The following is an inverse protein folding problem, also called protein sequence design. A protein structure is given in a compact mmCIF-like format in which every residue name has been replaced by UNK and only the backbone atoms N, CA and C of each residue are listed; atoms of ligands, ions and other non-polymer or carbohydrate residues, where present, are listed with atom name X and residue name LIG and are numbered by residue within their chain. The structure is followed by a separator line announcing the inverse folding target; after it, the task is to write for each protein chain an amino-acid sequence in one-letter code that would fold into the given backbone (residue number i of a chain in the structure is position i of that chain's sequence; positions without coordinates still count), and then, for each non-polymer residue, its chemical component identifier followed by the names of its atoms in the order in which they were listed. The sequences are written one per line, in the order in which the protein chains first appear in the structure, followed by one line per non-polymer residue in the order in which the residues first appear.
data_IF_061450306197
#
_entry.id   IF_061450306197
#
_cell.length_a   1.000
_cell.length_b   1.000
_cell.length_c   1.000
_cell.angle_alpha   90.00
_cell.angle_beta   90.00
_cell.angle_gamma   90.00
#
_symmetry.space_group_name_H-M   'P 1'
#
loop_
_entity.id
_entity.type
_entity.pdbx_description
1 polymer ?
2 polymer ?
3 non-polymer ?
4 non-polymer ?
5 non-polymer ?
6 water ?
#
# COMPACT_ATOMS: atom_id res chain seq x y z
N UNK A 31 18.15 -2.31 -36.17
CA UNK A 31 18.79 -3.39 -35.44
C UNK A 31 17.81 -4.39 -34.87
N UNK A 32 17.23 -4.07 -33.71
CA UNK A 32 16.31 -4.97 -33.02
C UNK A 32 14.88 -4.58 -33.34
N UNK A 33 14.11 -5.42 -34.04
CA UNK A 33 12.72 -5.04 -34.36
C UNK A 33 11.78 -5.10 -33.17
N UNK A 34 12.19 -5.68 -32.05
CA UNK A 34 11.31 -5.94 -30.92
C UNK A 34 11.30 -4.81 -29.90
N UNK A 35 12.06 -3.74 -30.12
CA UNK A 35 12.21 -2.69 -29.11
C UNK A 35 10.85 -2.18 -28.63
N UNK A 36 10.03 -1.69 -29.57
CA UNK A 36 8.74 -1.14 -29.18
C UNK A 36 7.87 -2.20 -28.52
N UNK A 37 7.79 -3.39 -29.13
CA UNK A 37 6.94 -4.44 -28.58
C UNK A 37 7.38 -4.83 -27.18
N UNK A 38 8.69 -4.88 -26.95
CA UNK A 38 9.24 -5.38 -25.70
C UNK A 38 9.41 -4.30 -24.62
N UNK A 39 9.14 -3.04 -24.94
CA UNK A 39 9.31 -1.99 -23.95
C UNK A 39 8.57 -2.30 -22.65
N UNK A 40 7.34 -2.82 -22.76
CA UNK A 40 6.53 -3.04 -21.56
C UNK A 40 7.13 -4.08 -20.61
N UNK A 41 8.06 -4.90 -21.09
CA UNK A 41 8.69 -5.92 -20.25
C UNK A 41 10.00 -5.45 -19.64
N UNK A 42 10.42 -4.20 -19.88
CA UNK A 42 11.52 -3.59 -19.16
C UNK A 42 10.96 -3.10 -17.82
N UNK A 43 10.77 -4.04 -16.90
CA UNK A 43 10.05 -3.76 -15.67
C UNK A 43 10.77 -2.73 -14.83
N UNK A 44 12.10 -2.70 -14.89
CA UNK A 44 12.83 -1.72 -14.09
C UNK A 44 12.52 -0.30 -14.53
N UNK A 45 12.20 -0.11 -15.81
CA UNK A 45 11.92 1.21 -16.35
C UNK A 45 10.44 1.57 -16.23
N UNK A 46 9.54 0.64 -16.60
CA UNK A 46 8.13 0.97 -16.67
C UNK A 46 7.45 0.87 -15.30
N UNK A 47 7.96 0.02 -14.41
CA UNK A 47 7.40 -0.13 -13.07
C UNK A 47 8.20 0.65 -12.03
N UNK A 48 9.48 0.34 -11.89
CA UNK A 48 10.38 1.17 -11.10
C UNK A 48 10.31 0.98 -9.60
N UNK A 49 9.74 -0.12 -9.13
CA UNK A 49 9.61 -0.34 -7.69
C UNK A 49 9.40 -1.82 -7.43
N UNK A 50 9.36 -2.18 -6.15
CA UNK A 50 9.11 -3.56 -5.79
C UNK A 50 7.80 -4.07 -6.34
N UNK A 51 7.75 -5.37 -6.58
CA UNK A 51 6.55 -6.05 -7.06
C UNK A 51 5.91 -6.89 -5.95
N UNK A 52 6.66 -7.86 -5.42
CA UNK A 52 6.17 -8.64 -4.30
C UNK A 52 5.84 -7.73 -3.11
N UNK A 53 6.80 -6.91 -2.70
CA UNK A 53 6.58 -5.87 -1.70
C UNK A 53 6.97 -4.54 -2.33
N UNK A 54 5.99 -3.67 -2.50
CA UNK A 54 6.20 -2.36 -3.12
C UNK A 54 6.26 -1.31 -2.03
N UNK A 55 7.46 -0.82 -1.75
CA UNK A 55 7.68 0.29 -0.82
C UNK A 55 8.80 1.17 -1.38
N UNK A 56 8.54 1.75 -2.55
CA UNK A 56 9.56 2.42 -3.31
C UNK A 56 9.67 3.93 -3.17
N UNK A 57 8.77 4.57 -2.42
CA UNK A 57 8.87 6.02 -2.23
C UNK A 57 8.85 6.37 -0.76
N UNK A 58 9.48 7.50 -0.43
CA UNK A 58 9.47 8.05 0.92
C UNK A 58 8.50 9.22 0.98
N UNK A 59 7.91 9.42 2.15
CA UNK A 59 6.94 10.49 2.33
C UNK A 59 7.06 11.05 3.74
N UNK A 60 7.05 12.37 3.84
CA UNK A 60 7.09 13.06 5.12
C UNK A 60 5.69 13.50 5.50
N UNK A 61 5.28 13.19 6.74
CA UNK A 61 3.99 13.61 7.25
C UNK A 61 4.21 14.06 8.69
N UNK A 62 4.15 15.36 8.93
CA UNK A 62 4.30 15.94 10.26
C UNK A 62 5.53 15.39 10.97
N UNK A 63 6.67 15.45 10.28
CA UNK A 63 7.92 15.02 10.85
C UNK A 63 8.13 13.52 10.91
N UNK A 64 7.15 12.72 10.52
CA UNK A 64 7.28 11.27 10.51
C UNK A 64 7.57 10.79 9.10
N UNK A 65 8.50 9.85 8.98
CA UNK A 65 8.87 9.28 7.69
C UNK A 65 8.09 8.00 7.44
N UNK A 66 7.58 7.87 6.21
CA UNK A 66 6.84 6.70 5.79
C UNK A 66 7.41 6.18 4.47
N UNK A 67 7.26 4.89 4.25
CA UNK A 67 7.55 4.27 2.96
C UNK A 67 6.23 3.83 2.33
N UNK A 68 6.01 4.25 1.09
CA UNK A 68 4.78 3.97 0.37
C UNK A 68 5.06 3.24 -0.94
N UNK A 69 4.15 2.36 -1.36
CA UNK A 69 4.25 1.78 -2.70
C UNK A 69 4.27 2.87 -3.77
N UNK A 70 5.06 2.62 -4.81
CA UNK A 70 5.24 3.62 -5.86
C UNK A 70 5.29 3.01 -7.26
N UNK A 71 5.08 1.71 -7.40
CA UNK A 71 5.13 1.09 -8.71
C UNK A 71 4.16 1.69 -9.70
N UNK A 72 4.66 1.98 -10.90
CA UNK A 72 3.84 2.60 -11.93
C UNK A 72 2.91 1.61 -12.63
N UNK A 73 3.08 0.31 -12.42
CA UNK A 73 2.25 -0.69 -13.08
C UNK A 73 1.33 -1.40 -12.09
N UNK A 74 0.21 -1.95 -12.57
CA UNK A 74 -0.64 -2.76 -11.70
C UNK A 74 -0.04 -4.15 -11.51
N UNK A 75 -0.23 -4.70 -10.31
CA UNK A 75 0.23 -6.03 -9.97
C UNK A 75 -1.00 -6.93 -9.94
N UNK A 76 -1.17 -7.74 -10.98
CA UNK A 76 -2.39 -8.52 -11.16
C UNK A 76 -2.34 -9.81 -10.37
N UNK A 77 -3.39 -10.08 -9.60
CA UNK A 77 -3.48 -11.29 -8.81
C UNK A 77 -2.85 -11.22 -7.44
N UNK A 78 -2.32 -10.05 -7.04
CA UNK A 78 -1.66 -9.92 -5.76
C UNK A 78 -2.66 -9.53 -4.68
N UNK A 79 -2.56 -10.19 -3.54
CA UNK A 79 -3.29 -9.81 -2.34
C UNK A 79 -2.44 -10.06 -1.11
N UNK A 80 -3.04 -9.92 0.07
CA UNK A 80 -2.32 -10.06 1.34
C UNK A 80 -3.00 -11.13 2.17
N UNK A 81 -2.21 -12.08 2.64
CA UNK A 81 -2.68 -13.16 3.51
C UNK A 81 -2.32 -12.79 4.95
N UNK A 82 -3.33 -12.75 5.81
CA UNK A 82 -3.12 -12.55 7.24
C UNK A 82 -3.03 -13.92 7.89
N UNK A 83 -1.83 -14.28 8.34
CA UNK A 83 -1.58 -15.64 8.83
C UNK A 83 -2.30 -15.86 10.16
N UNK A 84 -2.93 -17.03 10.27
CA UNK A 84 -3.60 -17.46 11.49
C UNK A 84 -4.72 -16.49 11.87
N UNK A 85 -5.52 -16.13 10.87
CA UNK A 85 -6.79 -15.46 11.09
C UNK A 85 -7.75 -15.95 10.01
N UNK A 86 -9.02 -15.57 10.13
CA UNK A 86 -10.03 -15.88 9.12
C UNK A 86 -10.75 -14.63 8.65
N UNK A 87 -10.04 -13.49 8.66
CA UNK A 87 -10.56 -12.22 8.18
C UNK A 87 -9.76 -11.81 6.95
N UNK A 88 -10.44 -11.68 5.81
CA UNK A 88 -9.78 -11.22 4.60
C UNK A 88 -9.10 -9.88 4.86
N UNK A 89 -7.99 -9.66 4.14
CA UNK A 89 -7.26 -8.40 4.31
C UNK A 89 -8.06 -7.20 3.80
N UNK A 90 -9.06 -7.43 2.96
CA UNK A 90 -9.93 -6.36 2.49
C UNK A 90 -10.98 -5.95 3.51
N UNK A 91 -11.05 -6.63 4.65
CA UNK A 91 -11.94 -6.17 5.71
C UNK A 91 -11.48 -4.81 6.21
N UNK A 92 -12.38 -3.88 6.47
CA UNK A 92 -11.96 -2.58 7.01
C UNK A 92 -11.15 -2.74 8.28
N UNK A 93 -10.24 -1.79 8.51
CA UNK A 93 -9.40 -1.83 9.69
C UNK A 93 -10.28 -1.75 10.94
N UNK A 94 -9.80 -2.36 12.03
CA UNK A 94 -10.57 -2.39 13.26
C UNK A 94 -10.90 -0.97 13.74
N UNK A 95 -12.12 -0.79 14.24
CA UNK A 95 -12.58 0.51 14.69
C UNK A 95 -13.31 0.34 16.01
N UNK A 96 -13.44 1.46 16.73
CA UNK A 96 -14.18 1.49 17.99
C UNK A 96 -13.77 0.40 18.95
N UNK A 97 -14.73 -0.45 19.32
CA UNK A 97 -14.48 -1.54 20.25
C UNK A 97 -14.12 -2.85 19.56
N UNK A 98 -14.14 -2.88 18.23
CA UNK A 98 -13.78 -4.11 17.51
C UNK A 98 -12.36 -4.54 17.89
N UNK A 99 -12.14 -5.84 17.88
CA UNK A 99 -10.82 -6.38 18.18
C UNK A 99 -9.90 -6.20 16.98
N UNK A 100 -8.61 -5.99 17.27
CA UNK A 100 -7.64 -5.72 16.21
C UNK A 100 -7.62 -6.85 15.19
N UNK A 101 -7.67 -8.10 15.65
CA UNK A 101 -7.55 -9.24 14.74
C UNK A 101 -8.87 -9.60 14.07
N UNK A 102 -9.94 -8.84 14.31
CA UNK A 102 -11.17 -8.98 13.56
C UNK A 102 -11.26 -8.02 12.39
N UNK A 103 -10.26 -7.14 12.22
CA UNK A 103 -10.22 -6.20 11.12
C UNK A 103 -9.16 -6.58 10.10
N UNK A 104 -9.15 -5.82 9.00
CA UNK A 104 -8.20 -6.06 7.94
C UNK A 104 -7.35 -4.84 7.62
N UNK A 105 -7.07 -4.64 6.33
CA UNK A 105 -6.21 -3.55 5.88
C UNK A 105 -6.99 -2.42 5.24
N UNK A 106 -8.29 -2.57 5.03
CA UNK A 106 -9.04 -1.67 4.17
C UNK A 106 -9.46 -0.40 4.92
N UNK A 107 -9.77 0.63 4.14
CA UNK A 107 -10.25 1.89 4.67
C UNK A 107 -11.54 1.68 5.46
N UNK A 108 -11.76 2.46 6.52
CA UNK A 108 -12.94 2.22 7.37
C UNK A 108 -14.16 2.96 6.85
N UNK A 109 -15.35 2.58 7.32
CA UNK A 109 -16.57 3.20 6.78
C UNK A 109 -16.66 4.69 7.09
N UNK A 110 -17.25 5.42 6.15
CA UNK A 110 -17.48 6.85 6.29
C UNK A 110 -18.84 7.19 5.69
N UNK A 111 -19.29 8.41 5.94
CA UNK A 111 -20.59 8.89 5.48
C UNK A 111 -20.43 10.23 4.78
N UNK A 112 -20.54 10.29 3.44
CA UNK A 112 -20.76 9.18 2.50
C UNK A 112 -19.63 8.15 2.52
N UNK A 113 -19.93 6.92 2.08
CA UNK A 113 -18.96 5.85 2.12
C UNK A 113 -17.92 6.05 1.02
N UNK A 114 -16.66 6.26 1.41
CA UNK A 114 -15.60 6.47 0.43
C UNK A 114 -15.02 5.15 -0.07
N UNK A 115 -15.05 4.10 0.75
CA UNK A 115 -14.50 2.82 0.35
C UNK A 115 -15.23 1.69 1.06
N UNK A 116 -15.50 0.58 0.36
CA UNK A 116 -15.22 0.31 -1.06
C UNK A 116 -16.22 1.04 -1.96
N UNK A 117 -15.80 1.45 -3.15
CA UNK A 117 -16.66 2.17 -4.09
C UNK A 117 -16.60 1.48 -5.44
N UNK A 118 -17.77 1.23 -6.03
CA UNK A 118 -17.81 0.50 -7.29
C UNK A 118 -17.35 1.39 -8.44
N UNK A 119 -17.12 0.75 -9.59
CA UNK A 119 -16.69 1.50 -10.77
C UNK A 119 -17.74 2.53 -11.17
N UNK A 120 -19.00 2.11 -11.25
CA UNK A 120 -20.06 3.04 -11.61
C UNK A 120 -20.21 4.14 -10.58
N UNK A 121 -20.17 3.77 -9.29
CA UNK A 121 -20.21 4.78 -8.24
C UNK A 121 -19.05 5.76 -8.40
N UNK A 122 -17.87 5.28 -8.81
CA UNK A 122 -16.73 6.18 -8.95
C UNK A 122 -16.91 7.12 -10.14
N UNK A 123 -17.29 6.57 -11.30
CA UNK A 123 -17.49 7.42 -12.46
C UNK A 123 -18.60 8.44 -12.23
N UNK A 124 -19.57 8.12 -11.38
CA UNK A 124 -20.59 9.10 -11.04
C UNK A 124 -20.07 10.13 -10.03
N UNK A 125 -19.37 9.67 -9.00
CA UNK A 125 -18.80 10.56 -8.00
C UNK A 125 -17.86 11.58 -8.62
N UNK A 126 -17.16 11.22 -9.69
CA UNK A 126 -16.25 12.12 -10.40
C UNK A 126 -16.84 12.57 -11.74
N UNK A 127 -18.17 12.61 -11.86
CA UNK A 127 -18.82 12.92 -13.12
C UNK A 127 -18.44 14.31 -13.63
N UNK A 128 -18.08 15.23 -12.74
CA UNK A 128 -17.75 16.60 -13.12
C UNK A 128 -16.26 16.84 -13.29
N UNK A 129 -15.42 15.84 -12.98
CA UNK A 129 -13.97 15.93 -13.21
C UNK A 129 -13.67 15.28 -14.56
N UNK A 130 -13.24 16.10 -15.54
CA UNK A 130 -12.97 15.59 -16.87
C UNK A 130 -11.67 14.78 -16.92
N UNK A 131 -10.74 15.02 -16.00
CA UNK A 131 -9.46 14.35 -15.99
C UNK A 131 -9.48 13.03 -15.23
N UNK A 132 -10.64 12.59 -14.76
CA UNK A 132 -10.72 11.44 -13.88
C UNK A 132 -11.87 10.53 -14.29
N UNK A 133 -12.98 11.12 -14.72
CA UNK A 133 -14.21 10.35 -14.88
C UNK A 133 -14.06 9.24 -15.90
N UNK A 134 -13.17 9.39 -16.88
CA UNK A 134 -13.01 8.40 -17.93
C UNK A 134 -11.68 7.63 -17.82
N UNK A 135 -11.00 7.73 -16.70
CA UNK A 135 -9.78 6.95 -16.51
C UNK A 135 -10.11 5.45 -16.57
N UNK A 136 -9.08 4.66 -16.86
CA UNK A 136 -9.20 3.22 -16.70
C UNK A 136 -9.61 2.90 -15.27
N UNK A 137 -10.36 1.81 -15.11
CA UNK A 137 -10.87 1.44 -13.80
C UNK A 137 -9.75 1.37 -12.76
N UNK A 138 -8.62 0.77 -13.12
CA UNK A 138 -7.51 0.64 -12.19
C UNK A 138 -6.91 2.00 -11.86
N UNK A 139 -6.65 2.81 -12.89
CA UNK A 139 -6.13 4.15 -12.65
C UNK A 139 -7.12 4.98 -11.84
N UNK A 140 -8.41 4.82 -12.11
CA UNK A 140 -9.41 5.56 -11.34
C UNK A 140 -9.38 5.15 -9.87
N UNK A 141 -9.25 3.85 -9.60
CA UNK A 141 -9.14 3.39 -8.23
C UNK A 141 -7.92 3.98 -7.56
N UNK A 142 -6.78 3.97 -8.26
CA UNK A 142 -5.57 4.58 -7.71
C UNK A 142 -5.78 6.04 -7.37
N UNK A 143 -6.29 6.82 -8.33
CA UNK A 143 -6.51 8.25 -8.08
C UNK A 143 -7.46 8.46 -6.90
N UNK A 144 -8.55 7.69 -6.85
CA UNK A 144 -9.50 7.81 -5.76
C UNK A 144 -8.83 7.57 -4.42
N UNK A 145 -8.02 6.51 -4.33
CA UNK A 145 -7.35 6.21 -3.06
C UNK A 145 -6.41 7.33 -2.64
N UNK A 146 -5.84 8.05 -3.60
CA UNK A 146 -4.96 9.16 -3.28
C UNK A 146 -5.69 10.49 -3.22
N UNK A 147 -6.99 10.45 -2.98
CA UNK A 147 -7.82 11.64 -2.93
C UNK A 147 -8.64 11.66 -1.64
N UNK A 148 -8.05 11.22 -0.54
CA UNK A 148 -8.70 11.22 0.76
C UNK A 148 -8.32 12.41 1.63
N UNK A 149 -7.25 13.13 1.29
CA UNK A 149 -6.78 14.27 2.06
C UNK A 149 -6.60 15.45 1.11
N UNK A 150 -7.37 16.54 1.26
CA UNK A 150 -7.18 17.69 0.35
C UNK A 150 -6.19 18.72 0.90
N UNK A 151 -5.24 19.11 0.07
CA UNK A 151 -4.29 20.18 0.42
C UNK A 151 -3.66 20.78 -0.84
N UNK A 156 -0.81 15.44 4.01
CA UNK A 156 -1.65 15.07 2.87
C UNK A 156 -0.87 14.27 1.83
N UNK A 157 0.43 14.09 2.08
CA UNK A 157 1.28 13.34 1.17
C UNK A 157 1.07 11.83 1.28
N UNK A 158 0.17 11.37 2.15
CA UNK A 158 -0.07 9.94 2.34
C UNK A 158 -1.18 9.51 1.40
N UNK A 159 -0.78 9.02 0.22
CA UNK A 159 -1.70 8.51 -0.78
C UNK A 159 -1.78 7.00 -0.63
N UNK A 160 -2.93 6.51 -0.15
CA UNK A 160 -3.05 5.09 0.13
C UNK A 160 -2.84 4.27 -1.15
N UNK A 161 -2.41 3.03 -1.02
CA UNK A 161 -2.55 2.06 -2.12
C UNK A 161 -3.99 1.55 -2.16
N UNK A 162 -4.28 0.72 -3.16
CA UNK A 162 -5.63 0.23 -3.34
C UNK A 162 -5.60 -1.17 -3.93
N UNK A 163 -6.75 -1.83 -3.89
CA UNK A 163 -6.96 -3.12 -4.54
C UNK A 163 -8.26 -3.03 -5.33
N UNK A 164 -8.21 -3.43 -6.60
CA UNK A 164 -9.40 -3.44 -7.44
C UNK A 164 -9.81 -4.88 -7.71
N UNK A 165 -11.09 -5.16 -7.49
CA UNK A 165 -11.68 -6.48 -7.69
C UNK A 165 -12.51 -6.44 -8.96
N UNK A 166 -12.03 -7.14 -9.99
CA UNK A 166 -12.73 -7.20 -11.28
C UNK A 166 -14.02 -8.00 -11.19
N UNK A 167 -14.20 -8.80 -10.14
CA UNK A 167 -15.41 -9.62 -10.03
C UNK A 167 -16.61 -8.77 -9.63
N UNK A 168 -16.45 -7.97 -8.58
CA UNK A 168 -17.47 -7.01 -8.14
C UNK A 168 -17.24 -5.61 -8.71
N UNK A 169 -16.21 -5.43 -9.52
CA UNK A 169 -15.83 -4.11 -10.02
C UNK A 169 -15.73 -3.10 -8.88
N UNK A 170 -15.07 -3.52 -7.79
CA UNK A 170 -15.02 -2.74 -6.56
C UNK A 170 -13.61 -2.24 -6.29
N UNK A 171 -13.50 -0.99 -5.86
CA UNK A 171 -12.22 -0.39 -5.48
C UNK A 171 -12.16 -0.34 -3.96
N UNK A 172 -11.11 -0.95 -3.38
CA UNK A 172 -10.90 -1.00 -1.95
C UNK A 172 -9.66 -0.17 -1.61
N UNK A 173 -9.85 0.93 -0.90
CA UNK A 173 -8.73 1.72 -0.41
C UNK A 173 -8.10 1.00 0.77
N UNK A 174 -6.79 0.83 0.72
CA UNK A 174 -6.04 0.13 1.76
C UNK A 174 -5.53 1.15 2.78
N UNK A 175 -6.14 1.17 3.96
CA UNK A 175 -5.66 2.04 5.03
C UNK A 175 -4.26 1.64 5.50
N UNK A 176 -3.92 0.36 5.37
CA UNK A 176 -2.61 -0.15 5.77
C UNK A 176 -1.79 -0.39 4.51
N UNK A 177 -0.68 0.33 4.38
CA UNK A 177 0.22 0.17 3.24
C UNK A 177 1.24 -0.94 3.44
N UNK A 178 1.43 -1.40 4.66
CA UNK A 178 2.31 -2.53 4.91
C UNK A 178 1.84 -3.75 4.13
N UNK A 179 2.79 -4.61 3.78
CA UNK A 179 2.51 -5.80 2.97
C UNK A 179 3.09 -7.09 3.52
N UNK A 180 4.10 -7.04 4.38
CA UNK A 180 4.68 -8.24 4.95
C UNK A 180 5.09 -8.01 6.39
N UNK A 181 4.88 -9.03 7.22
CA UNK A 181 5.27 -8.98 8.62
C UNK A 181 5.51 -10.41 9.12
N UNK A 182 6.36 -11.14 8.41
CA UNK A 182 6.74 -12.49 8.82
C UNK A 182 7.97 -12.42 9.73
N UNK A 183 7.93 -13.13 10.83
CA UNK A 183 9.04 -13.16 11.77
C UNK A 183 8.63 -13.65 13.15
N UNK A 198 -1.16 -10.89 13.78
CA UNK A 198 -0.42 -9.66 13.48
C UNK A 198 0.66 -9.93 12.44
N UNK A 199 0.76 -11.19 12.01
CA UNK A 199 1.70 -11.60 10.97
C UNK A 199 0.96 -11.73 9.64
N UNK A 200 1.55 -11.19 8.58
CA UNK A 200 0.92 -11.19 7.27
C UNK A 200 1.99 -11.18 6.19
N UNK A 201 1.59 -11.52 4.97
CA UNK A 201 2.54 -11.66 3.87
C UNK A 201 1.81 -11.44 2.56
N UNK A 202 2.50 -10.96 1.52
CA UNK A 202 1.87 -10.85 0.21
C UNK A 202 1.85 -12.19 -0.50
N UNK A 203 0.90 -12.35 -1.42
CA UNK A 203 0.78 -13.62 -2.10
C UNK A 203 -0.14 -13.49 -3.30
N UNK A 204 0.08 -14.36 -4.29
CA UNK A 204 -0.84 -14.51 -5.41
C UNK A 204 -1.65 -15.79 -5.25
N UNK A 205 -2.47 -15.85 -4.21
CA UNK A 205 -3.36 -17.00 -4.02
C UNK A 205 -4.39 -17.06 -5.15
N UNK A 206 -4.86 -18.28 -5.42
CA UNK A 206 -5.84 -18.48 -6.49
C UNK A 206 -7.07 -17.63 -6.25
N UNK A 207 -7.46 -17.44 -5.00
CA UNK A 207 -8.64 -16.64 -4.70
C UNK A 207 -8.42 -15.14 -4.92
N UNK A 208 -7.18 -14.70 -5.14
CA UNK A 208 -6.88 -13.31 -5.44
C UNK A 208 -6.80 -13.02 -6.94
N UNK A 209 -7.15 -14.00 -7.79
CA UNK A 209 -6.86 -13.86 -9.21
C UNK A 209 -7.54 -12.64 -9.82
N UNK A 210 -8.67 -12.21 -9.24
CA UNK A 210 -9.39 -11.04 -9.72
C UNK A 210 -9.00 -9.77 -9.00
N UNK A 211 -8.12 -9.84 -8.01
CA UNK A 211 -7.59 -8.65 -7.34
C UNK A 211 -6.41 -8.09 -8.12
N UNK A 212 -6.27 -6.77 -8.08
CA UNK A 212 -5.12 -6.07 -8.63
C UNK A 212 -4.64 -5.05 -7.60
N UNK A 213 -3.38 -5.20 -7.18
CA UNK A 213 -2.77 -4.29 -6.21
C UNK A 213 -2.22 -3.07 -6.93
N UNK A 214 -2.58 -1.89 -6.46
CA UNK A 214 -2.30 -0.64 -7.16
C UNK A 214 -1.63 0.33 -6.20
N UNK A 215 -0.48 0.86 -6.61
CA UNK A 215 0.16 1.93 -5.88
C UNK A 215 -0.45 3.28 -6.29
N UNK A 216 -0.02 4.33 -5.61
CA UNK A 216 -0.52 5.67 -5.91
C UNK A 216 -0.05 6.19 -7.26
N UNK A 217 0.91 5.52 -7.91
CA UNK A 217 1.53 6.03 -9.12
C UNK A 217 1.12 5.26 -10.38
N UNK A 218 0.12 4.38 -10.29
CA UNK A 218 -0.28 3.62 -11.46
C UNK A 218 -0.66 4.57 -12.60
N UNK A 219 -0.11 4.30 -13.77
CA UNK A 219 -0.22 5.21 -14.92
C UNK A 219 -1.50 4.92 -15.68
N UNK A 220 -2.01 5.96 -16.35
CA UNK A 220 -3.26 5.81 -17.10
C UNK A 220 -3.09 4.87 -18.29
N UNK A 221 -1.91 4.84 -18.88
CA UNK A 221 -1.64 4.04 -20.08
C UNK A 221 -1.01 2.69 -19.73
N UNK A 222 -1.32 2.15 -18.56
CA UNK A 222 -0.69 0.90 -18.15
C UNK A 222 -0.92 -0.21 -19.17
N UNK A 223 -2.12 -0.27 -19.77
CA UNK A 223 -2.42 -1.33 -20.71
C UNK A 223 -1.47 -1.32 -21.90
N UNK A 224 -0.78 -0.21 -22.15
CA UNK A 224 0.14 -0.11 -23.27
C UNK A 224 1.60 -0.24 -22.87
N UNK A 225 1.96 0.19 -21.66
CA UNK A 225 3.36 0.22 -21.23
C UNK A 225 3.64 -0.77 -20.11
N UNK A 226 2.63 -1.46 -19.60
CA UNK A 226 2.81 -2.40 -18.51
C UNK A 226 2.41 -3.79 -18.96
N UNK A 227 2.96 -4.82 -18.32
CA UNK A 227 2.57 -6.19 -18.68
C UNK A 227 1.29 -6.63 -17.96
N UNK A 228 0.42 -7.33 -18.72
CA UNK A 228 -0.75 -7.99 -18.14
C UNK A 228 -0.93 -9.41 -18.68
N UNK A 229 -1.25 -9.56 -19.97
CA UNK A 229 -1.46 -10.89 -20.55
C UNK A 229 -0.16 -11.69 -20.60
N UNK A 230 -0.28 -13.02 -20.49
CA UNK A 230 0.83 -13.93 -20.74
C UNK A 230 0.81 -14.32 -22.22
N UNK A 231 1.98 -14.69 -22.74
CA UNK A 231 2.19 -14.83 -24.18
C UNK A 231 2.24 -16.32 -24.55
N UNK A 232 1.13 -16.82 -25.08
CA UNK A 232 1.07 -18.20 -25.54
C UNK A 232 1.99 -18.41 -26.74
N UNK A 233 2.67 -19.56 -26.76
CA UNK A 233 3.53 -19.97 -27.87
C UNK A 233 4.68 -18.99 -28.09
N UNK A 234 5.13 -18.33 -27.03
CA UNK A 234 6.24 -17.39 -27.11
C UNK A 234 7.17 -17.61 -25.92
N UNK A 235 8.43 -17.24 -26.11
CA UNK A 235 9.46 -17.46 -25.11
C UNK A 235 10.37 -16.23 -25.06
N UNK A 236 10.50 -15.62 -23.88
CA UNK A 236 11.39 -14.48 -23.73
C UNK A 236 12.79 -14.84 -24.21
N UNK A 237 13.47 -13.87 -24.81
CA UNK A 237 14.85 -14.08 -25.25
C UNK A 237 15.57 -12.76 -25.34
N UNK A 238 16.88 -12.86 -25.58
CA UNK A 238 17.75 -11.70 -25.70
C UNK A 238 18.20 -11.55 -27.14
N UNK A 239 18.04 -10.34 -27.69
CA UNK A 239 18.41 -10.07 -29.06
C UNK A 239 19.91 -9.85 -29.16
N UNK A 240 20.55 -10.54 -30.10
CA UNK A 240 22.00 -10.46 -30.29
C UNK A 240 22.32 -10.64 -31.76
N UNK A 241 23.02 -9.66 -32.33
CA UNK A 241 23.51 -9.71 -33.70
C UNK A 241 22.46 -10.28 -34.65
N UNK A 242 21.26 -9.70 -34.60
CA UNK A 242 20.22 -10.03 -35.56
C UNK A 242 19.42 -11.27 -35.28
N UNK A 243 19.61 -11.92 -34.13
CA UNK A 243 18.87 -13.14 -33.83
C UNK A 243 18.45 -13.13 -32.37
N UNK A 244 17.28 -13.71 -32.10
CA UNK A 244 16.75 -13.79 -30.73
C UNK A 244 17.28 -15.07 -30.10
N UNK A 245 18.25 -14.92 -29.21
CA UNK A 245 18.88 -16.05 -28.54
C UNK A 245 18.18 -16.38 -27.24
N UNK A 246 18.28 -17.65 -26.84
CA UNK A 246 17.70 -18.08 -25.57
C UNK A 246 18.37 -17.37 -24.41
N UNK A 247 17.64 -17.24 -23.31
CA UNK A 247 18.22 -16.68 -22.08
C UNK A 247 19.33 -17.62 -21.64
N UNK A 248 20.58 -17.15 -21.53
CA UNK A 248 21.69 -18.10 -21.33
C UNK A 248 21.73 -18.77 -19.97
N UNK A 249 21.03 -18.24 -18.97
CA UNK A 249 21.08 -18.82 -17.63
C UNK A 249 19.77 -18.52 -16.91
N UNK A 250 19.04 -19.57 -16.52
CA UNK A 250 17.78 -19.45 -15.84
C UNK A 250 17.79 -20.35 -14.62
N UNK A 251 16.83 -20.11 -13.72
CA UNK A 251 16.62 -20.92 -12.53
C UNK A 251 15.32 -21.70 -12.71
N UNK A 252 15.43 -23.02 -12.72
CA UNK A 252 14.30 -23.88 -13.06
C UNK A 252 13.59 -24.34 -11.80
N UNK A 253 12.29 -24.02 -11.71
CA UNK A 253 11.44 -24.53 -10.65
C UNK A 253 10.33 -25.39 -11.27
N UNK A 254 9.92 -26.48 -10.63
CA UNK A 254 8.81 -27.25 -11.19
C UNK A 254 7.48 -26.59 -10.86
N UNK A 255 6.57 -26.60 -11.84
CA UNK A 255 5.27 -25.98 -11.68
C UNK A 255 4.25 -26.66 -12.58
N UNK A 256 3.12 -27.05 -11.99
CA UNK A 256 2.16 -27.91 -12.68
C UNK A 256 1.41 -27.14 -13.78
N UNK A 257 1.27 -25.84 -13.65
CA UNK A 257 0.60 -25.07 -14.69
C UNK A 257 1.09 -23.62 -14.63
N UNK A 258 0.58 -22.81 -15.57
CA UNK A 258 1.01 -21.43 -15.70
C UNK A 258 0.79 -20.65 -14.40
N UNK A 259 -0.30 -20.94 -13.69
CA UNK A 259 -0.61 -20.18 -12.49
C UNK A 259 0.49 -20.35 -11.44
N UNK A 260 0.93 -21.58 -11.21
CA UNK A 260 1.95 -21.81 -10.20
C UNK A 260 3.29 -21.21 -10.63
N UNK A 261 3.59 -21.23 -11.92
CA UNK A 261 4.79 -20.56 -12.41
C UNK A 261 4.75 -19.06 -12.13
N UNK A 262 3.62 -18.43 -12.46
CA UNK A 262 3.50 -16.99 -12.22
C UNK A 262 3.59 -16.68 -10.74
N UNK A 263 2.99 -17.52 -9.90
CA UNK A 263 3.07 -17.31 -8.46
C UNK A 263 4.50 -17.45 -7.95
N UNK A 264 5.27 -18.39 -8.52
CA UNK A 264 6.68 -18.49 -8.18
C UNK A 264 7.42 -17.22 -8.58
N UNK A 265 7.29 -16.81 -9.83
CA UNK A 265 7.97 -15.61 -10.31
C UNK A 265 7.63 -14.43 -9.42
N UNK A 266 6.38 -14.35 -8.97
CA UNK A 266 5.98 -13.28 -8.05
C UNK A 266 6.74 -13.41 -6.74
N UNK A 267 6.83 -14.63 -6.19
CA UNK A 267 7.49 -14.82 -4.91
C UNK A 267 8.97 -14.41 -4.97
N UNK A 268 9.57 -14.48 -6.14
CA UNK A 268 10.99 -14.18 -6.32
C UNK A 268 11.23 -12.82 -6.93
N UNK A 269 10.19 -12.04 -7.17
CA UNK A 269 10.31 -10.78 -7.89
C UNK A 269 10.94 -9.71 -7.00
N UNK A 270 11.28 -8.59 -7.64
CA UNK A 270 11.79 -7.43 -6.93
C UNK A 270 10.98 -7.13 -5.68
N UNK A 271 11.67 -6.88 -4.58
CA UNK A 271 11.02 -6.66 -3.30
C UNK A 271 11.76 -5.58 -2.53
N UNK A 272 10.99 -4.75 -1.82
CA UNK A 272 11.55 -3.66 -1.04
C UNK A 272 11.50 -3.92 0.46
N UNK A 273 11.27 -5.17 0.87
CA UNK A 273 11.11 -5.46 2.29
C UNK A 273 12.47 -5.51 2.97
N UNK A 274 12.63 -4.88 4.15
CA UNK A 274 13.87 -5.02 4.91
C UNK A 274 14.12 -6.44 5.40
N UNK A 312 17.12 3.41 0.66
CA UNK A 312 17.66 3.02 -0.64
C UNK A 312 18.27 1.63 -0.55
N UNK A 313 18.88 1.32 0.60
CA UNK A 313 19.47 0.00 0.79
C UNK A 313 18.44 -1.11 0.57
N UNK A 314 17.16 -0.82 0.77
CA UNK A 314 16.11 -1.80 0.57
C UNK A 314 15.27 -1.55 -0.67
N UNK A 315 15.26 -0.33 -1.20
CA UNK A 315 14.55 -0.05 -2.43
C UNK A 315 15.12 -0.87 -3.57
N UNK A 316 14.29 -1.75 -4.13
CA UNK A 316 14.73 -2.57 -5.27
C UNK A 316 14.74 -1.79 -6.57
N UNK A 317 13.86 -0.79 -6.71
CA UNK A 317 13.69 -0.03 -7.94
C UNK A 317 13.28 -0.90 -9.11
N UNK A 318 12.73 -2.08 -8.84
CA UNK A 318 12.25 -2.97 -9.87
C UNK A 318 13.23 -4.04 -10.30
N UNK A 319 14.38 -4.17 -9.63
CA UNK A 319 15.36 -5.18 -9.97
C UNK A 319 15.04 -6.48 -9.24
N UNK A 320 14.96 -7.58 -9.99
CA UNK A 320 14.72 -8.87 -9.37
C UNK A 320 14.37 -9.90 -10.42
N UNK A 321 14.03 -11.10 -9.93
CA UNK A 321 13.64 -12.22 -10.78
C UNK A 321 12.17 -12.04 -11.18
N UNK A 322 11.95 -11.08 -12.08
CA UNK A 322 10.61 -10.70 -12.47
C UNK A 322 10.09 -11.41 -13.71
N UNK A 323 10.91 -12.24 -14.37
CA UNK A 323 10.43 -12.86 -15.61
C UNK A 323 10.52 -14.38 -15.53
N UNK A 324 9.61 -15.04 -16.26
CA UNK A 324 9.61 -16.49 -16.35
C UNK A 324 9.12 -17.01 -17.68
N UNK A 325 9.83 -18.02 -18.19
CA UNK A 325 9.38 -18.80 -19.35
C UNK A 325 8.86 -20.13 -18.82
N UNK A 326 7.58 -20.40 -19.02
CA UNK A 326 6.98 -21.64 -18.54
C UNK A 326 6.89 -22.64 -19.70
N UNK A 327 7.57 -23.77 -19.55
CA UNK A 327 7.43 -24.90 -20.46
C UNK A 327 6.28 -25.76 -19.97
N UNK A 328 5.23 -25.84 -20.79
CA UNK A 328 4.04 -26.60 -20.43
C UNK A 328 4.24 -28.10 -20.56
N UNK A 329 5.16 -28.53 -21.45
CA UNK A 329 5.38 -29.95 -21.65
C UNK A 329 6.27 -30.54 -20.57
N UNK A 330 7.35 -29.87 -20.23
CA UNK A 330 8.21 -30.29 -19.13
C UNK A 330 7.77 -29.72 -17.79
N UNK A 331 6.78 -28.83 -17.78
CA UNK A 331 6.27 -28.23 -16.55
C UNK A 331 7.40 -27.54 -15.78
N UNK A 332 8.11 -26.65 -16.47
CA UNK A 332 9.25 -25.97 -15.88
C UNK A 332 9.06 -24.46 -15.93
N UNK A 333 9.22 -23.80 -14.79
CA UNK A 333 9.18 -22.34 -14.68
C UNK A 333 10.64 -21.88 -14.67
N UNK A 334 11.11 -21.41 -15.82
CA UNK A 334 12.49 -20.96 -16.00
C UNK A 334 12.52 -19.47 -15.69
N UNK A 335 12.99 -19.13 -14.50
CA UNK A 335 12.91 -17.78 -13.95
C UNK A 335 14.23 -17.06 -14.18
N UNK A 336 14.15 -15.77 -14.49
CA UNK A 336 15.35 -14.97 -14.68
C UNK A 336 15.06 -13.51 -14.35
N UNK A 337 16.18 -12.76 -14.23
CA UNK A 337 16.23 -11.46 -13.58
C UNK A 337 16.87 -10.39 -14.46
N UNK A 338 16.89 -10.57 -15.78
CA UNK A 338 17.33 -9.53 -16.70
C UNK A 338 16.20 -9.24 -17.66
N UNK A 339 16.14 -8.00 -18.14
CA UNK A 339 15.04 -7.60 -19.01
C UNK A 339 15.13 -8.36 -20.32
N UNK A 340 14.07 -9.03 -20.76
CA UNK A 340 14.07 -9.64 -22.10
C UNK A 340 13.97 -8.56 -23.17
N UNK A 341 14.43 -8.93 -24.37
CA UNK A 341 14.47 -7.98 -25.47
C UNK A 341 13.94 -8.54 -26.79
N UNK A 342 13.41 -9.75 -26.80
CA UNK A 342 12.74 -10.28 -27.99
C UNK A 342 11.95 -11.52 -27.59
N UNK A 343 11.25 -12.09 -28.55
CA UNK A 343 10.47 -13.31 -28.36
C UNK A 343 10.92 -14.37 -29.35
N UNK A 344 10.91 -15.62 -28.90
CA UNK A 344 11.15 -16.79 -29.72
C UNK A 344 9.83 -17.53 -29.88
N UNK A 345 9.54 -17.97 -31.10
CA UNK A 345 8.33 -18.74 -31.37
C UNK A 345 8.57 -20.18 -30.93
N UNK A 346 7.87 -20.61 -29.89
CA UNK A 346 7.96 -21.99 -29.41
C UNK A 346 6.60 -22.39 -28.84
N UNK A 347 5.97 -23.37 -29.49
CA UNK A 347 4.62 -23.77 -29.12
C UNK A 347 4.53 -24.42 -27.74
N UNK A 348 5.67 -24.67 -27.09
CA UNK A 348 5.69 -25.30 -25.78
C UNK A 348 5.76 -24.30 -24.63
N UNK A 349 5.91 -23.01 -24.91
CA UNK A 349 6.24 -22.04 -23.88
C UNK A 349 5.16 -20.97 -23.75
N UNK A 350 5.08 -20.42 -22.54
CA UNK A 350 4.27 -19.26 -22.22
C UNK A 350 5.14 -18.28 -21.46
N UNK A 351 5.13 -17.01 -21.89
CA UNK A 351 5.95 -15.98 -21.26
C UNK A 351 5.12 -15.26 -20.20
N UNK A 352 5.69 -15.12 -19.00
CA UNK A 352 4.97 -14.51 -17.89
C UNK A 352 5.92 -13.63 -17.11
N UNK A 353 5.35 -12.73 -16.31
CA UNK A 353 6.12 -11.85 -15.44
C UNK A 353 5.44 -11.78 -14.09
N UNK A 354 6.15 -11.25 -13.11
CA UNK A 354 5.60 -11.09 -11.77
C UNK A 354 4.41 -10.14 -11.75
N UNK A 355 4.32 -9.23 -12.72
CA UNK A 355 3.20 -8.31 -12.82
C UNK A 355 2.04 -8.88 -13.61
N UNK A 356 2.30 -9.83 -14.50
CA UNK A 356 1.28 -10.32 -15.42
C UNK A 356 0.13 -10.97 -14.66
N UNK A 357 -1.01 -11.06 -15.33
CA UNK A 357 -2.12 -11.83 -14.78
C UNK A 357 -1.70 -13.30 -14.68
N UNK A 358 -2.11 -14.01 -13.63
CA UNK A 358 -1.61 -15.39 -13.45
C UNK A 358 -2.27 -16.43 -14.33
N UNK A 359 -3.30 -16.09 -15.10
CA UNK A 359 -4.06 -17.11 -15.83
C UNK A 359 -4.28 -16.69 -17.28
N UNK A 360 -4.59 -15.41 -17.51
CA UNK A 360 -4.95 -14.96 -18.84
C UNK A 360 -3.76 -15.06 -19.79
N UNK A 361 -4.05 -15.39 -21.05
CA UNK A 361 -3.02 -15.55 -22.06
C UNK A 361 -3.52 -14.98 -23.38
N UNK A 362 -2.57 -14.60 -24.24
CA UNK A 362 -2.91 -14.16 -25.59
C UNK A 362 -1.94 -14.74 -26.61
N UNK B 1 -4.10 7.57 9.90
CA UNK B 1 -4.14 8.34 11.18
C UNK B 1 -2.75 8.42 11.79
N UNK B 2 -2.42 9.58 12.35
CA UNK B 2 -1.14 9.78 13.03
C UNK B 2 -1.35 10.86 14.08
N UNK B 3 -0.83 10.63 15.28
CA UNK B 3 -1.06 11.53 16.41
C UNK B 3 0.29 11.99 16.95
N UNK B 4 0.46 13.30 17.10
CA UNK B 4 1.71 13.84 17.59
C UNK B 4 1.45 15.06 18.47
N UNK B 5 2.11 15.10 19.63
CA UNK B 5 2.07 16.26 20.52
C UNK B 5 3.13 17.24 20.03
N UNK B 6 2.71 18.40 19.50
CA UNK B 6 3.63 19.25 18.75
C UNK B 6 4.86 19.63 19.56
N UNK B 7 4.76 19.89 20.88
CA UNK B 7 6.00 20.08 21.67
C UNK B 7 6.35 18.73 22.32
N UNK B 8 6.95 17.85 21.52
CA UNK B 8 7.23 16.49 21.96
C UNK B 8 7.95 16.44 23.30
N UNK B 9 8.79 17.43 23.58
CA UNK B 9 9.55 17.49 24.81
C UNK B 9 8.81 18.35 25.83
N UNK B 10 8.42 17.74 26.94
CA UNK B 10 7.84 18.47 28.06
C UNK B 10 8.90 18.83 29.08
N UNK B 11 9.44 20.04 28.97
CA UNK B 11 10.49 20.52 29.87
C UNK B 11 10.12 21.94 30.29
N UNK B 12 9.60 22.08 31.50
CA UNK B 12 9.06 23.34 32.00
C UNK B 12 9.83 23.73 33.26
N UNK B 13 9.73 25.01 33.60
CA UNK B 13 10.29 25.55 34.84
C UNK B 13 9.16 26.01 35.75
N UNK B 14 9.37 25.89 37.06
CA UNK B 14 8.33 26.25 38.01
C UNK B 14 7.90 27.69 37.78
N UNK B 15 6.60 27.93 37.92
CA UNK B 15 6.03 29.24 37.66
C UNK B 15 5.75 29.54 36.21
N UNK B 16 6.26 28.74 35.29
CA UNK B 16 6.00 28.95 33.87
C UNK B 16 4.65 28.33 33.47
N UNK B 17 4.19 28.70 32.29
CA UNK B 17 2.95 28.19 31.71
C UNK B 17 3.27 27.53 30.38
N UNK B 18 2.70 26.33 30.16
CA UNK B 18 3.05 25.50 29.02
C UNK B 18 1.83 25.25 28.14
N UNK B 19 2.09 25.06 26.85
CA UNK B 19 1.06 24.77 25.87
C UNK B 19 1.50 23.56 25.05
N UNK B 20 0.73 22.46 25.13
CA UNK B 20 1.07 21.23 24.44
C UNK B 20 -0.06 20.87 23.49
N UNK B 21 0.13 21.12 22.19
CA UNK B 21 -0.90 20.77 21.21
C UNK B 21 -0.78 19.30 20.82
N UNK B 22 -1.93 18.66 20.62
CA UNK B 22 -2.03 17.31 20.08
C UNK B 22 -2.70 17.43 18.72
N UNK B 23 -1.91 17.20 17.67
CA UNK B 23 -2.39 17.26 16.29
C UNK B 23 -2.56 15.85 15.75
N UNK B 24 -3.57 15.67 14.91
CA UNK B 24 -3.90 14.39 14.31
C UNK B 24 -3.92 14.57 12.80
N UNK B 25 -2.98 13.92 12.12
CA UNK B 25 -2.96 13.86 10.66
C UNK B 25 -3.82 12.70 10.18
N UNK B 26 -4.56 12.93 9.11
CA UNK B 26 -5.51 11.95 8.64
C UNK B 26 -6.73 11.82 9.52
N UNK B 27 -7.15 12.92 10.16
CA UNK B 27 -8.29 12.88 11.06
C UNK B 27 -9.54 12.40 10.33
N UNK B 28 -10.22 11.40 10.90
CA UNK B 28 -11.44 10.90 10.28
C UNK B 28 -12.66 11.45 11.01
N UNK B 29 -13.77 11.66 10.29
CA UNK B 29 -14.92 12.37 10.89
C UNK B 29 -15.49 11.68 12.12
N UNK B 30 -15.15 10.42 12.36
CA UNK B 30 -15.67 9.66 13.48
C UNK B 30 -14.71 9.63 14.66
N UNK B 31 -13.62 10.39 14.60
CA UNK B 31 -12.60 10.36 15.63
C UNK B 31 -12.74 11.55 16.58
N UNK B 32 -12.15 11.40 17.76
CA UNK B 32 -12.23 12.40 18.81
C UNK B 32 -10.92 12.39 19.59
N UNK B 33 -10.44 13.57 19.95
CA UNK B 33 -9.18 13.74 20.68
C UNK B 33 -9.51 13.93 22.15
N UNK B 34 -8.71 13.31 23.02
CA UNK B 34 -8.94 13.39 24.45
C UNK B 34 -7.60 13.38 25.18
N UNK B 35 -7.40 14.34 26.07
CA UNK B 35 -6.20 14.42 26.88
C UNK B 35 -6.41 13.71 28.22
N UNK B 36 -5.31 13.25 28.80
CA UNK B 36 -5.33 12.53 30.07
C UNK B 36 -4.10 12.90 30.88
N UNK B 37 -4.31 13.17 32.16
CA UNK B 37 -3.25 13.55 33.08
C UNK B 37 -2.49 12.33 33.56
N UNK B 38 -1.30 12.54 34.14
CA UNK B 38 -0.53 11.39 34.66
C UNK B 38 -1.32 10.55 35.64
N UNK B 39 -2.16 11.17 36.48
CA UNK B 39 -2.99 10.41 37.39
C UNK B 39 -3.95 9.49 36.64
N UNK B 40 -4.40 9.91 35.46
CA UNK B 40 -5.35 9.16 34.67
C UNK B 40 -6.70 9.81 34.50
N UNK B 41 -6.91 10.99 35.07
CA UNK B 41 -8.18 11.67 34.95
C UNK B 41 -8.30 12.35 33.59
N UNK B 42 -9.47 12.20 32.96
CA UNK B 42 -9.69 12.77 31.63
C UNK B 42 -9.87 14.28 31.76
N UNK B 43 -8.90 15.04 31.27
CA UNK B 43 -9.00 16.49 31.30
C UNK B 43 -10.09 16.97 30.35
N UNK B 44 -10.73 18.08 30.72
CA UNK B 44 -11.82 18.67 29.97
C UNK B 44 -11.59 20.16 29.84
N UNK B 45 -12.29 20.83 28.92
CA UNK B 45 -12.02 22.25 28.68
C UNK B 45 -12.46 23.17 29.80
N UNK B 46 -12.98 22.64 30.91
CA UNK B 46 -13.16 23.43 32.13
C UNK B 46 -11.80 23.96 32.56
N UNK B 47 -11.70 25.28 32.70
CA UNK B 47 -10.39 25.95 32.69
C UNK B 47 -9.77 26.04 34.09
N UNK B 48 -9.54 24.87 34.67
CA UNK B 48 -8.68 24.78 35.84
C UNK B 48 -7.26 25.16 35.41
N UNK B 49 -6.32 25.19 36.37
CA UNK B 49 -4.91 25.46 36.06
C UNK B 49 -4.46 24.68 34.83
N UNK B 50 -4.97 23.46 34.68
CA UNK B 50 -4.61 22.56 33.58
C UNK B 50 -5.90 22.17 32.87
N UNK B 51 -6.00 22.52 31.58
CA UNK B 51 -7.23 22.33 30.81
C UNK B 51 -6.86 22.12 29.34
N UNK B 52 -7.84 22.28 28.44
CA UNK B 52 -7.67 21.95 27.02
C UNK B 52 -8.48 22.93 26.15
N UNK B 53 -8.24 22.87 24.83
CA UNK B 53 -8.83 23.78 23.85
C UNK B 53 -8.99 23.05 22.52
N UNK B 54 -10.22 22.95 22.03
CA UNK B 54 -10.54 22.07 20.90
C UNK B 54 -10.31 22.75 19.56
N UNK B 55 -10.08 21.91 18.54
CA UNK B 55 -10.12 22.27 17.13
C UNK B 55 -10.46 21.00 16.34
N UNK B 56 -10.87 21.17 15.08
CA UNK B 56 -11.43 20.07 14.31
C UNK B 56 -10.56 18.81 14.39
N UNK B 57 -9.23 18.98 14.35
CA UNK B 57 -8.31 17.85 14.35
C UNK B 57 -7.16 18.04 15.32
N UNK B 58 -7.29 18.95 16.28
CA UNK B 58 -6.21 19.23 17.21
C UNK B 58 -6.78 19.76 18.51
N UNK B 59 -6.19 19.33 19.63
CA UNK B 59 -6.61 19.78 20.95
C UNK B 59 -5.39 20.25 21.73
N UNK B 60 -5.44 21.46 22.26
CA UNK B 60 -4.26 22.10 22.86
C UNK B 60 -4.37 22.07 24.38
N UNK B 61 -3.55 21.23 25.01
CA UNK B 61 -3.39 21.25 26.46
C UNK B 61 -2.75 22.56 26.90
N UNK B 62 -3.11 23.00 28.11
CA UNK B 62 -2.61 24.26 28.68
C UNK B 62 -2.28 24.01 30.15
N UNK B 63 -1.01 23.71 30.42
CA UNK B 63 -0.55 23.49 31.79
C UNK B 63 -0.32 24.83 32.48
N UNK B 65 1.99 28.82 36.86
CA UNK B 65 1.59 27.44 37.12
C UNK B 65 2.86 26.60 37.33
N UNK B 66 2.93 25.44 36.68
CA UNK B 66 4.12 24.60 36.68
C UNK B 66 4.56 24.25 38.10
N UNK B 67 3.65 23.60 38.82
CA UNK B 67 4.00 23.04 40.12
C UNK B 67 5.01 21.91 39.93
N UNK B 68 5.90 21.76 40.92
CA UNK B 68 6.87 20.67 40.87
C UNK B 68 6.20 19.31 40.94
N UNK B 69 4.93 19.25 41.33
CA UNK B 69 4.18 18.01 41.41
C UNK B 69 3.23 17.83 40.22
N UNK B 70 3.30 18.72 39.23
CA UNK B 70 2.40 18.63 38.09
C UNK B 70 2.72 17.45 37.17
N UNK B 71 3.93 16.92 37.24
CA UNK B 71 4.30 15.78 36.43
C UNK B 71 3.74 14.49 37.02
N UNK B 73 3.57 12.13 33.10
CA UNK B 73 3.38 11.81 31.69
C UNK B 73 1.92 12.02 31.28
N UNK B 74 1.69 13.00 30.43
CA UNK B 74 0.35 13.28 29.90
C UNK B 74 0.19 12.57 28.56
N UNK B 75 -1.02 12.06 28.31
CA UNK B 75 -1.28 11.26 27.13
C UNK B 75 -2.46 11.81 26.34
N UNK B 76 -2.26 11.99 25.04
CA UNK B 76 -3.33 12.32 24.11
C UNK B 76 -3.77 11.06 23.38
N UNK B 77 -5.07 10.90 23.20
CA UNK B 77 -5.64 9.69 22.60
C UNK B 77 -6.66 10.09 21.55
N UNK B 78 -6.68 9.35 20.45
CA UNK B 78 -7.69 9.52 19.40
C UNK B 78 -8.56 8.27 19.42
N UNK B 79 -9.87 8.46 19.58
CA UNK B 79 -10.79 7.35 19.77
C UNK B 79 -12.15 7.71 19.19
N UNK B 80 -12.91 6.67 18.84
CA UNK B 80 -14.22 6.84 18.28
C UNK B 80 -14.80 5.53 17.79
N UNK B 81 -16.13 5.45 17.71
CA UNK B 81 -16.75 4.15 17.34
C UNK B 81 -16.28 3.64 15.98
N UNK B 82 -16.27 4.51 14.98
CA UNK B 82 -15.74 4.17 13.66
C UNK B 82 -14.31 4.65 13.47
N UNK B 83 -13.67 5.16 14.52
CA UNK B 83 -12.32 5.66 14.41
C UNK B 83 -11.33 4.49 14.38
N UNK B 84 -10.31 4.54 13.53
CA UNK B 84 -9.39 3.41 13.43
C UNK B 84 -8.66 3.16 14.74
N UNK B 85 -8.53 1.88 15.09
CA UNK B 85 -7.79 1.48 16.28
C UNK B 85 -6.28 1.41 16.04
N UNK B 86 -5.83 1.71 14.83
CA UNK B 86 -4.41 1.65 14.49
C UNK B 86 -4.06 2.85 13.64
N UNK B 87 -2.79 3.27 13.74
CA UNK B 87 -2.29 4.36 12.91
C UNK B 87 -1.86 3.82 11.55
N UNK B 88 -1.43 4.73 10.68
CA UNK B 88 -0.88 4.31 9.39
C UNK B 88 0.24 3.31 9.55
N UNK B 89 1.02 3.43 10.62
CA UNK B 89 2.17 2.57 10.87
C UNK B 89 1.84 1.37 11.74
N UNK B 90 0.57 0.97 11.79
CA UNK B 90 0.13 -0.13 12.65
C UNK B 90 0.49 0.12 14.11
N UNK B 91 0.60 1.39 14.49
CA UNK B 91 0.84 1.77 15.87
C UNK B 91 -0.44 2.15 16.57
N UNK B 92 -0.32 2.33 17.88
CA UNK B 92 -1.48 2.67 18.70
C UNK B 92 -1.80 4.15 18.54
N UNK B 93 -3.08 4.52 18.32
CA UNK B 93 -3.39 5.93 18.07
C UNK B 93 -3.35 6.77 19.33
N UNK B 94 -2.14 6.97 19.87
CA UNK B 94 -1.97 7.80 21.05
C UNK B 94 -0.56 8.39 21.04
N UNK B 95 -0.41 9.52 21.73
CA UNK B 95 0.86 10.19 21.88
C UNK B 95 1.06 10.52 23.36
N UNK B 96 2.32 10.67 23.75
CA UNK B 96 2.66 10.94 25.15
C UNK B 96 3.70 12.04 25.22
N UNK B 97 3.57 12.90 26.22
CA UNK B 97 4.56 13.93 26.52
C UNK B 97 4.86 13.87 28.01
N UNK B 98 6.14 13.75 28.35
CA UNK B 98 6.58 13.69 29.73
C UNK B 98 6.99 15.10 30.16
N UNK B 99 6.24 15.67 31.09
CA UNK B 99 6.53 17.00 31.61
C UNK B 99 7.51 16.87 32.77
N UNK B 100 8.61 17.60 32.68
CA UNK B 100 9.67 17.58 33.69
C UNK B 100 9.88 19.00 34.18
N UNK B 101 9.55 19.24 35.45
CA UNK B 101 9.63 20.59 36.01
C UNK B 101 11.02 20.82 36.61
#
# INVERSE_FOLDING_TARGET
MGSSHHHHHHSSGENLYFQGIEIVERSNYMGNPWTEYMAKYDIEEVHGSGIRVDLGEDAEVAGTQYRLPSGKCPVFGKGIIIENSNTTFLTPVATGNQYLKDGGFAFPPTEPLMSPMTLDEMRHFYKDNKYVKNLDELTLCSRHAGNMIPDNDKNSNYKYPAVYDDKDKKCHILYIAAQENNGPRYCNKDESKRNSMFCFRPAKDISFQNYTYLSKNVVDNWEKVCPRKNLQNAKFGLWVDGNCEDIPHVNEFPAIDLFECNKLVFELSASDQPKQYEQHLTDYEKIKEGFKNKNASMIKSAFLPTGAFKADRYKSHGKGYNWGNYNTETQKCEIFNVKPTCLINNSSYIATTALSHPIEVE
LQVDIVPSQGEISVGESKFFLCQVAGMLPTCEISWFSPNGEKLTPNQQRISVVWNDDSSTLTIYNANIDDAGIYKCVVHGPQCPRLTWSLGLPEATVNVKIFQGGGGSEQKLISEEDLSGENLYFQ
#
